data_IF_337124317673
#
_entry.id   IF_337124317673
#
_cell.length_a   1.000
_cell.length_b   1.000
_cell.length_c   1.000
_cell.angle_alpha   90.00
_cell.angle_beta   90.00
_cell.angle_gamma   90.00
#
_symmetry.space_group_name_H-M   'P 1'
#
loop_
_entity.id
_entity.type
_entity.pdbx_description
1 polymer ?
#
# COMPACT_ATOMS: atom_id res chain seq x y z
N UNK A 1 11.35 3.02 24.73
CA UNK A 1 12.39 3.63 23.47
C UNK A 1 11.49 2.77 22.04
N UNK A 2 10.12 2.77 21.62
CA UNK A 2 9.99 1.72 20.90
C UNK A 2 9.53 2.73 19.46
N UNK A 3 9.54 3.98 19.50
CA UNK A 3 8.82 4.87 18.49
C UNK A 3 10.48 4.63 17.54
N UNK A 4 11.47 5.48 17.80
CA UNK A 4 12.82 5.21 16.99
C UNK A 4 12.96 3.83 16.26
N UNK A 5 12.44 2.75 17.01
CA UNK A 5 12.98 1.18 16.48
C UNK A 5 12.06 0.87 15.25
N UNK A 6 10.66 1.38 15.42
CA UNK A 6 9.87 1.11 14.89
C UNK A 6 10.28 1.90 13.34
N UNK A 7 10.60 3.19 13.15
CA UNK A 7 10.48 4.18 12.88
C UNK A 7 12.15 3.35 11.06
N UNK A 8 12.99 2.67 12.22
CA UNK A 8 14.16 2.15 11.91
C UNK A 8 13.74 1.11 11.03
N UNK A 9 12.85 0.30 11.54
CA UNK A 9 12.52 -1.06 11.01
C UNK A 9 11.39 -0.92 9.87
N UNK A 10 10.83 0.25 10.01
CA UNK A 10 10.17 0.66 8.65
C UNK A 10 10.84 0.92 7.93
N UNK A 11 11.59 2.05 8.26
CA UNK A 11 12.64 2.44 6.76
C UNK A 11 14.00 1.42 6.23
N UNK A 12 14.39 0.61 7.32
CA UNK A 12 15.10 -0.19 6.70
C UNK A 12 14.02 -1.22 5.89
N UNK A 13 13.04 -1.64 6.35
CA UNK A 13 12.34 -2.59 5.55
C UNK A 13 11.86 -1.89 4.35
N UNK A 14 11.31 -0.75 4.13
CA UNK A 14 10.94 -0.19 2.92
C UNK A 14 12.45 -0.22 1.74
N UNK A 15 13.53 0.29 2.54
CA UNK A 15 14.76 0.39 1.55
C UNK A 15 15.20 -1.25 0.98
N UNK A 16 14.94 -1.82 1.32
CA UNK A 16 15.55 -3.20 1.46
C UNK A 16 14.63 -3.79 0.18
N UNK A 17 13.38 -3.67 0.82
CA UNK A 17 12.15 -4.42 -0.15
C UNK A 17 12.36 -3.65 -1.64
N UNK A 18 13.16 -2.29 -1.25
CA UNK A 18 12.93 -1.41 -2.69
C UNK A 18 14.18 -1.76 -3.78
N UNK A 19 15.34 -2.18 -3.11
CA UNK A 19 16.54 -2.86 -3.88
C UNK A 19 15.81 -4.16 -4.26
N UNK A 20 15.85 -4.78 -3.53
CA UNK A 20 15.25 -6.51 -4.16
C UNK A 20 14.10 -5.98 -5.21
N UNK A 21 12.90 -5.56 -4.86
CA UNK A 21 12.22 -5.78 -5.90
C UNK A 21 12.73 -4.98 -7.31
N UNK A 22 13.55 -4.30 -7.54
CA UNK A 22 14.30 -3.55 -8.79
C UNK A 22 15.00 -4.75 -9.07
N UNK A 23 15.74 -6.04 -8.30
CA UNK A 23 16.79 -6.73 -8.78
C UNK A 23 15.73 -8.12 -9.52
N UNK A 24 14.08 -8.58 -8.26
CA UNK A 24 13.15 -9.76 -8.72
C UNK A 24 11.97 -9.59 -9.51
N UNK A 25 12.01 -8.11 -10.25
CA UNK A 25 10.91 -8.05 -10.53
C UNK A 25 9.35 -8.02 -9.76
N UNK A 26 9.43 -8.34 -8.80
CA UNK A 26 8.59 -8.48 -7.64
C UNK A 26 7.90 -6.99 -7.63
N UNK A 27 6.66 -6.59 -7.54
CA UNK A 27 6.12 -5.70 -7.16
C UNK A 27 6.47 -5.15 -5.40
N UNK A 28 7.15 -4.01 -5.25
CA UNK A 28 7.34 -3.51 -3.66
C UNK A 28 6.11 -3.62 -2.81
N UNK A 29 5.00 -3.08 -3.01
CA UNK A 29 4.01 -3.84 -2.05
C UNK A 29 4.23 -5.76 -1.43
N UNK A 30 3.99 -6.04 -2.66
CA UNK A 30 4.00 -7.72 -1.83
C UNK A 30 4.94 -8.14 -1.28
N UNK A 31 6.39 -7.19 -1.57
CA UNK A 31 7.45 -7.46 -0.67
C UNK A 31 7.22 -7.36 0.56
N UNK A 32 6.74 -5.96 0.76
CA UNK A 32 6.52 -5.28 1.93
C UNK A 32 5.63 -6.02 2.97
N UNK A 33 4.59 -6.34 2.19
CA UNK A 33 3.28 -7.43 2.82
C UNK A 33 3.87 -8.49 3.37
N UNK A 34 4.86 -9.46 2.49
CA UNK A 34 5.21 -10.90 2.97
C UNK A 34 6.28 -10.31 3.85
N UNK A 35 7.47 -9.39 3.92
CA UNK A 35 7.74 -9.20 5.24
C UNK A 35 7.80 -8.87 6.29
N UNK A 36 6.01 -7.71 6.29
CA UNK A 36 5.70 -7.29 7.68
C UNK A 36 5.03 -8.70 8.39
N UNK A 37 4.64 -9.13 7.41
CA UNK A 37 3.75 -10.84 8.10
C UNK A 37 4.83 -11.29 8.94
N UNK A 38 6.07 -11.40 8.76
CA UNK A 38 7.42 -12.27 8.99
C UNK A 38 7.79 -11.17 10.23
N UNK A 39 7.84 -9.92 10.06
CA UNK A 39 7.92 -9.80 11.36
C UNK A 39 6.94 -9.09 12.55
N UNK A 40 6.16 -9.44 11.85
CA UNK A 40 4.39 -9.24 12.66
C UNK A 40 4.55 -10.84 13.81
N UNK A 41 4.78 -11.66 12.75
CA UNK A 41 5.15 -13.03 13.57
C UNK A 41 6.08 -12.60 15.11
N UNK A 42 7.12 -11.69 14.95
CA UNK A 42 8.19 -11.50 16.13
C UNK A 42 7.63 -10.72 17.36
N UNK A 43 7.16 -11.77 18.40
CA UNK A 43 6.78 -11.13 20.20
C UNK A 43 7.50 -9.60 20.73
N UNK A 44 8.53 -9.56 20.34
CA UNK A 44 8.61 -8.07 20.22
C UNK A 44 8.31 -6.79 19.80
N UNK A 45 7.37 -7.18 18.77
CA UNK A 45 6.69 -6.53 17.75
C UNK A 45 5.00 -6.69 18.05
N UNK A 46 4.56 -7.57 18.80
CA UNK A 46 3.29 -8.08 18.88
C UNK A 46 2.23 -6.88 19.94
N UNK A 47 3.85 -5.97 20.52
CA UNK A 47 2.64 -4.96 21.48
C UNK A 47 2.30 -3.77 20.91
N UNK A 48 3.03 -3.96 19.35
CA UNK A 48 2.81 -2.32 18.35
C UNK A 48 1.60 -2.26 17.77
N UNK A 49 0.56 -1.57 18.27
CA UNK A 49 -0.07 -1.44 17.53
C UNK A 49 -0.52 0.06 16.91
N UNK A 50 -0.24 0.08 15.24
CA UNK A 50 -0.54 1.44 15.06
C UNK A 50 -2.24 1.78 14.95
N UNK A 51 -2.46 3.13 15.46
CA UNK A 51 -3.76 3.48 15.20
C UNK A 51 -4.70 3.77 13.75
N UNK A 52 -5.18 2.96 13.49
CA UNK A 52 -5.84 2.71 12.35
C UNK A 52 -5.65 4.52 11.98
N UNK A 53 -6.61 5.25 12.57
CA UNK A 53 -6.63 6.91 12.69
C UNK A 53 -5.24 7.50 11.97
N UNK A 54 -4.45 6.94 12.01
CA UNK A 54 -2.56 6.98 11.90
C UNK A 54 -2.36 7.11 10.37
N UNK A 55 -2.88 5.81 10.40
CA UNK A 55 -2.69 5.06 9.00
C UNK A 55 -3.39 5.50 8.37
N UNK A 56 -4.79 6.07 7.93
CA UNK A 56 -6.17 6.53 7.34
C UNK A 56 -5.39 7.95 7.18
N UNK A 57 -5.05 8.64 7.99
CA UNK A 57 -5.18 10.19 7.90
C UNK A 57 -3.79 10.70 7.48
N UNK A 58 -2.68 9.72 7.65
CA UNK A 58 -1.62 10.23 7.71
C UNK A 58 -0.67 9.75 6.41
N UNK A 59 -0.61 8.65 6.01
CA UNK A 59 -0.18 8.03 5.16
C UNK A 59 -1.05 7.38 4.30
N UNK A 60 -2.33 7.40 3.89
CA UNK A 60 -2.94 7.14 2.95
C UNK A 60 -2.84 8.64 1.95
N UNK A 61 -3.01 9.29 2.92
CA UNK A 61 -3.09 10.84 1.82
C UNK A 61 -1.70 11.12 1.44
N UNK A 62 -0.96 10.74 2.06
CA UNK A 62 0.64 11.04 1.67
C UNK A 62 1.24 10.34 0.45
N UNK A 63 1.00 9.25 0.77
CA UNK A 63 0.65 7.99 -0.52
C UNK A 63 -0.38 8.58 -1.68
N UNK A 64 -1.81 8.88 -1.62
CA UNK A 64 -2.25 9.33 -2.56
C UNK A 64 -1.62 10.52 -3.35
N UNK A 65 -1.20 11.47 -2.56
CA UNK A 65 -0.73 13.01 -2.93
C UNK A 65 0.57 12.27 -3.73
N UNK A 66 1.28 11.63 -3.42
CA UNK A 66 2.62 11.04 -4.26
C UNK A 66 1.89 10.76 -5.33
N UNK A 67 1.32 9.85 -5.37
CA UNK A 67 1.34 8.79 -6.76
C UNK A 67 0.14 9.95 -7.89
N UNK A 68 -0.41 10.87 -7.16
CA UNK A 68 -1.34 11.86 -8.05
C UNK A 68 -0.32 13.10 -8.75
N UNK A 69 0.80 13.23 -8.03
CA UNK A 69 2.23 14.17 -8.99
C UNK A 69 2.60 13.50 -10.27
N UNK A 70 3.03 12.16 -9.83
CA UNK A 70 3.40 11.00 -11.53
C UNK A 70 2.48 10.67 -12.16
N UNK A 71 1.03 11.39 -12.13
CA UNK A 71 -0.15 11.02 -12.97
C UNK A 71 -0.22 12.13 -13.92
N UNK A 72 -0.73 11.68 -15.18
CA UNK A 72 -0.45 12.93 -16.18
C UNK A 72 -2.03 12.89 -16.31
N UNK A 73 -2.56 14.25 -15.94
CA UNK A 73 -3.77 14.58 -16.67
C UNK A 73 -4.12 14.47 -17.47
N UNK A 74 -3.40 14.66 -18.74
CA UNK A 74 -3.92 14.98 -20.26
C UNK A 74 -3.95 13.33 -20.34
N UNK A 75 -3.58 12.50 -20.00
CA UNK A 75 -3.58 11.12 -20.25
C UNK A 75 -4.83 10.20 -19.55
N UNK A 76 -4.92 11.03 -18.62
CA UNK A 76 -6.56 10.73 -17.55
C UNK A 76 -7.67 10.84 -18.66
N UNK A 77 -7.59 12.47 -19.04
CA UNK A 77 -8.16 12.75 -20.13
C UNK A 77 -8.83 12.23 -21.23
N UNK A 78 -7.78 11.68 -21.70
CA UNK A 78 -7.68 11.12 -23.24
C UNK A 78 -8.43 9.47 -22.60
N UNK A 79 -8.13 8.93 -21.70
CA UNK A 79 -8.49 7.35 -21.34
C UNK A 79 -9.12 7.46 -20.54
N UNK A 80 -10.21 8.39 -20.25
CA UNK A 80 -11.42 8.63 -18.77
C UNK A 80 -12.47 7.17 -18.95
N UNK A 81 -12.82 7.16 -20.21
CA UNK A 81 -13.96 6.36 -20.13
C UNK A 81 -13.38 4.89 -19.59
N UNK A 82 -12.15 4.33 -20.22
CA UNK A 82 -11.25 3.16 -19.93
C UNK A 82 -11.19 3.05 -18.35
N UNK A 83 -10.81 4.06 -17.78
CA UNK A 83 -10.32 4.82 -16.43
C UNK A 83 -11.63 4.26 -15.85
N UNK A 84 -12.61 4.74 -15.75
CA UNK A 84 -14.28 4.59 -14.99
C UNK A 84 -14.72 3.18 -15.16
N UNK A 85 -14.54 2.27 -16.44
CA UNK A 85 -14.63 1.32 -16.57
C UNK A 85 -13.94 0.34 -15.68
N UNK A 86 -12.48 0.35 -15.06
CA UNK A 86 -11.88 -0.26 -14.95
C UNK A 86 -11.67 0.07 -13.69
N UNK A 87 -11.54 1.35 -13.01
CA UNK A 87 -11.06 1.69 -11.68
C UNK A 87 -12.23 1.43 -11.35
N UNK A 88 -13.47 2.39 -11.81
CA UNK A 88 -15.16 2.56 -10.83
C UNK A 88 -15.79 1.01 -10.83
N UNK A 89 -16.19 0.99 -11.95
CA UNK A 89 -17.19 -0.20 -12.54
C UNK A 89 -16.90 -1.12 -11.84
N UNK A 90 -15.67 -1.76 -12.24
CA UNK A 90 -14.91 -2.70 -12.10
C UNK A 90 -15.23 -3.13 -10.36
N UNK A 91 -14.75 -2.20 -9.24
CA UNK A 91 -14.50 -2.35 -8.22
C UNK A 91 -15.68 -2.65 -7.82
N UNK A 92 -16.69 -1.66 -8.28
CA UNK A 92 -18.40 -1.70 -7.57
C UNK A 92 -18.83 -3.16 -7.92
N UNK A 93 -18.59 -3.71 -9.19
CA UNK A 93 -19.09 -5.06 -9.42
C UNK A 93 -17.99 -6.09 -8.62
N UNK A 94 -17.21 -6.19 -8.63
CA UNK A 94 -16.23 -7.09 -7.99
C UNK A 94 -16.87 -7.45 -6.30
N UNK A 95 -16.64 -5.71 -5.69
CA UNK A 95 -17.39 -5.74 -4.39
C UNK A 95 -18.88 -6.19 -4.07
N UNK A 96 -19.81 -6.21 -5.35
CA UNK A 96 -20.73 -6.52 -5.16
C UNK A 96 -20.90 -8.31 -5.00
N UNK A 97 -20.30 -8.35 -6.40
CA UNK A 97 -19.79 -10.22 -6.47
C UNK A 97 -19.39 -10.86 -5.30
N UNK A 98 -18.56 -10.25 -4.31
CA UNK A 98 -18.04 -10.84 -3.64
C UNK A 98 -19.19 -10.57 -2.34
N UNK A 99 -19.74 -9.68 -2.15
CA UNK A 99 -21.13 -9.35 -1.26
C UNK A 99 -22.03 -10.21 -1.61
N UNK A 100 -22.43 -10.90 -2.45
CA UNK A 100 -23.17 -11.89 -2.57
C UNK A 100 -22.66 -13.54 -2.52
N UNK A 101 -21.54 -13.61 -2.83
CA UNK A 101 -20.94 -15.18 -3.02
C UNK A 101 -20.42 -15.37 -0.77
N UNK A 102 -20.29 -14.41 -0.52
CA UNK A 102 -20.04 -14.49 1.46
C UNK A 102 -21.26 -14.70 2.01
#
# INVERSE_FOLDING_TARGET
>A
MLGLELVVVIGVTTLLTKVIARKTGIAQPLLLVGIGILIGLIPLFGKVELAPEVVLFLFLPAILYWESLTTSLREIKSNLRRIILMSTLLVVLTAAVVAVLA
#
